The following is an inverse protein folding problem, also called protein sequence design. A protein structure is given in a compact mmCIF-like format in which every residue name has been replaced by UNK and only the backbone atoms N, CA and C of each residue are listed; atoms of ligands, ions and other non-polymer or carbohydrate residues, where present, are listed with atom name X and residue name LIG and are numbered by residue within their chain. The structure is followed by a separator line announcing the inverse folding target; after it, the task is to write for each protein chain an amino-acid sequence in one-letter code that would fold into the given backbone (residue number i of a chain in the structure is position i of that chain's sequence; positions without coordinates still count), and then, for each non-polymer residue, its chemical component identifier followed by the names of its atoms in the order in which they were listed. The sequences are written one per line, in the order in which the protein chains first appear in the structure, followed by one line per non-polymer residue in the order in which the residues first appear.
data_IF_640754768809
#
_entry.id   IF_640754768809
#
_cell.length_a   1.000
_cell.length_b   1.000
_cell.length_c   1.000
_cell.angle_alpha   90.00
_cell.angle_beta   90.00
_cell.angle_gamma   90.00
#
_symmetry.space_group_name_H-M   'P 1'
#
loop_
_entity.id
_entity.type
_entity.pdbx_description
1 polymer ?
#
# COMPACT_ATOMS: atom_id res chain seq x y z
N UNK A 1 37.32 8.72 1.91
CA UNK A 1 36.38 8.52 2.84
C UNK A 1 35.28 8.78 2.12
N UNK A 2 34.45 8.32 0.74
CA UNK A 2 33.31 8.51 1.02
C UNK A 2 32.20 7.85 1.05
N UNK A 3 30.72 8.11 1.87
CA UNK A 3 29.75 7.58 1.98
C UNK A 3 28.71 8.00 1.77
N UNK A 4 28.59 8.79 0.29
CA UNK A 4 27.56 9.14 -0.05
C UNK A 4 26.38 8.21 -0.17
N UNK A 5 25.52 8.23 0.48
CA UNK A 5 23.92 7.52 0.26
C UNK A 5 23.21 8.34 0.84
N UNK A 6 22.87 9.52 0.35
CA UNK A 6 21.54 9.81 0.56
C UNK A 6 20.36 9.24 0.83
N UNK A 7 20.08 9.16 2.15
CA UNK A 7 18.60 8.67 2.97
C UNK A 7 17.81 9.95 2.89
N UNK A 8 17.40 10.43 1.67
CA UNK A 8 16.33 11.85 1.64
C UNK A 8 15.30 11.24 2.48
N UNK A 9 14.91 11.65 3.87
CA UNK A 9 14.10 11.64 4.46
C UNK A 9 12.99 12.98 3.74
N UNK A 10 12.52 12.01 2.54
CA UNK A 10 11.36 12.94 1.68
C UNK A 10 10.08 12.11 1.40
N UNK A 11 9.41 12.41 2.09
CA UNK A 11 7.30 11.45 1.72
C UNK A 11 6.89 11.44 0.55
N UNK A 12 7.77 9.96 0.16
CA UNK A 12 7.08 9.28 -1.05
C UNK A 12 6.54 8.53 0.01
N UNK A 13 5.03 8.65 -0.68
CA UNK A 13 3.98 7.60 0.54
C UNK A 13 4.38 6.55 -0.14
N UNK A 14 5.24 5.53 0.12
CA UNK A 14 4.88 3.87 -0.19
C UNK A 14 3.46 3.62 -0.91
N UNK A 15 3.73 2.75 -2.07
CA UNK A 15 2.49 2.72 -2.75
C UNK A 15 1.77 1.47 -2.23
N UNK A 16 2.78 0.73 -1.33
CA UNK A 16 1.56 0.03 -0.60
C UNK A 16 0.65 0.45 0.94
N UNK A 17 1.52 1.12 1.38
CA UNK A 17 0.98 2.39 2.36
C UNK A 17 -0.30 3.42 1.83
N UNK A 18 -0.51 3.67 0.74
CA UNK A 18 -1.52 4.39 -0.04
C UNK A 18 -2.43 3.13 -0.61
N UNK A 19 -2.00 2.16 -0.88
CA UNK A 19 -2.81 0.87 -1.49
C UNK A 19 -3.76 0.59 0.20
N UNK A 20 -3.01 0.72 1.25
CA UNK A 20 -3.92 0.23 2.48
C UNK A 20 -4.60 0.87 2.74
N UNK A 21 -4.22 2.38 2.48
CA UNK A 21 -5.49 3.62 3.17
C UNK A 21 -6.38 3.67 2.00
N UNK A 22 -6.33 3.37 0.78
CA UNK A 22 -7.22 3.30 -0.48
C UNK A 22 -8.29 1.81 -0.44
N UNK A 23 -7.59 0.63 0.45
CA UNK A 23 -8.43 -0.21 1.04
C UNK A 23 -9.46 0.00 1.83
N UNK A 24 -8.97 0.36 3.09
CA UNK A 24 -9.21 1.44 4.39
C UNK A 24 -10.71 2.34 4.01
N UNK A 25 -10.36 3.12 3.34
CA UNK A 25 -11.18 4.09 2.98
C UNK A 25 -12.61 3.39 2.02
N UNK A 26 -12.29 2.23 1.98
CA UNK A 26 -13.80 1.08 1.57
C UNK A 26 -13.43 1.37 -0.01
N UNK A 27 -13.07 2.22 -0.82
CA UNK A 27 -12.80 2.48 -2.44
C UNK A 27 -12.25 1.38 -3.13
N UNK A 28 -12.18 0.30 -2.99
CA UNK A 28 -11.91 -0.64 -3.71
C UNK A 28 -13.38 -1.71 -3.74
N UNK A 29 -13.27 -1.90 -5.51
CA UNK A 29 -14.44 -2.86 -5.53
C UNK A 29 -14.49 -4.12 -5.21
N UNK A 30 -15.18 -4.57 -3.94
CA UNK A 30 -15.40 -6.25 -3.16
C UNK A 30 -15.99 -7.40 -4.09
N UNK A 31 -16.60 -7.11 -5.40
CA UNK A 31 -17.10 -7.67 -6.32
C UNK A 31 -16.08 -8.39 -7.09
N UNK A 32 -14.42 -8.10 -7.45
CA UNK A 32 -13.56 -8.14 -8.33
C UNK A 32 -12.37 -8.63 -6.74
N UNK A 33 -11.06 -9.15 -7.22
CA UNK A 33 -10.11 -9.76 -6.82
C UNK A 33 -9.36 -7.93 -6.68
N UNK A 34 -8.94 -8.17 -5.09
CA UNK A 34 -8.04 -6.88 -4.95
C UNK A 34 -6.36 -6.90 -5.33
N UNK A 35 -6.44 -7.97 -5.45
CA UNK A 35 -4.94 -8.36 -5.73
C UNK A 35 -4.62 -7.76 -7.08
N UNK A 36 -5.27 -8.00 -8.33
CA UNK A 36 -5.14 -7.39 -9.54
C UNK A 36 -5.43 -5.78 -9.46
N UNK A 37 -6.74 -5.13 -8.70
CA UNK A 37 -6.77 -3.92 -8.57
C UNK A 37 -5.68 -2.99 -7.92
N UNK A 38 -5.14 -3.70 -6.79
CA UNK A 38 -3.46 -2.83 -6.63
C UNK A 38 -2.43 -2.92 -7.77
N UNK A 39 -2.48 -4.16 -8.43
CA UNK A 39 -1.30 -4.08 -9.48
C UNK A 39 -2.13 -2.72 -10.73
N UNK A 40 -2.97 -3.14 -11.21
CA UNK A 40 -3.40 -2.49 -12.29
C UNK A 40 -3.07 -0.61 -11.68
N UNK A 41 -4.02 -0.57 -10.50
CA UNK A 41 -4.22 1.04 -10.00
C UNK A 41 -2.83 1.73 -9.28
N UNK A 42 -1.97 0.85 -8.67
CA UNK A 42 -0.43 1.23 -7.83
C UNK A 42 0.55 0.55 -8.58
N UNK A 43 0.36 -0.30 -9.65
CA UNK A 43 1.58 -0.87 -9.96
C UNK A 43 2.07 -1.85 -9.48
N UNK A 44 1.61 -2.54 -8.39
CA UNK A 44 2.00 -3.58 -6.93
C UNK A 44 2.70 -3.91 -7.85
N UNK A 45 3.39 -5.21 -7.06
CA UNK A 45 3.44 -6.94 -7.28
C UNK A 45 2.73 -7.56 -6.50
N UNK A 46 2.26 -8.81 -6.33
CA UNK A 46 1.13 -9.70 -5.97
C UNK A 46 1.58 -9.80 -4.00
N UNK A 47 3.25 -9.77 -4.06
CA UNK A 47 3.31 -9.43 -2.71
C UNK A 47 3.28 -7.97 -2.25
N UNK A 48 3.04 -7.18 -2.69
CA UNK A 48 3.29 -6.34 -2.20
C UNK A 48 1.89 -5.86 -1.99
N UNK A 49 1.22 -5.79 -3.01
CA UNK A 49 -0.77 -5.83 -2.98
C UNK A 49 -1.09 -6.65 -1.55
N UNK A 50 -0.65 -8.08 -1.45
CA UNK A 50 -0.88 -8.52 -0.19
C UNK A 50 -0.11 -7.79 1.11
N UNK A 51 0.50 -7.34 1.15
CA UNK A 51 0.94 -6.59 2.24
C UNK A 51 0.11 -5.53 2.65
N UNK A 52 -0.33 -4.59 1.53
CA UNK A 52 -1.08 -3.31 1.81
C UNK A 52 -2.33 -4.05 2.09
N UNK A 53 -2.89 -5.21 1.65
CA UNK A 53 -4.55 -5.66 2.54
C UNK A 53 -4.37 -6.24 3.72
N UNK A 54 -3.19 -6.68 4.03
CA UNK A 54 -2.63 -7.05 5.79
C UNK A 54 -2.70 -5.80 6.88
N UNK A 55 -1.79 -4.19 5.61
CA UNK A 55 -2.06 -3.36 6.31
C UNK A 55 -3.08 -2.48 6.63
N UNK A 56 -4.03 -2.84 5.06
CA UNK A 56 -5.88 -1.82 5.18
C UNK A 56 -6.13 -2.40 7.15
N UNK A 57 -6.17 -3.54 6.91
CA UNK A 57 -7.29 -4.23 7.28
C UNK A 57 -6.51 -3.96 9.28
N UNK A 58 -5.20 -3.61 9.62
CA UNK A 58 -4.56 -2.93 10.80
C UNK A 58 -5.03 -1.62 10.98
N UNK A 59 -5.25 -0.98 10.18
CA UNK A 59 -5.42 0.67 9.92
C UNK A 59 -7.12 0.10 10.35
N UNK A 60 -7.67 -0.58 9.56
CA UNK A 60 -9.14 -0.76 9.78
C UNK A 60 -9.60 -1.27 11.70
N UNK A 61 -8.81 -2.36 11.69
CA UNK A 61 -8.69 -2.81 13.64
C UNK A 61 -8.13 -1.65 14.49
N UNK A 62 -7.29 -0.46 14.56
CA UNK A 62 -6.95 0.47 15.20
C UNK A 62 -8.00 1.39 15.37
N UNK A 63 -9.19 1.66 13.62
CA UNK A 63 -9.97 2.85 13.87
C UNK A 63 -11.48 2.21 14.20
N UNK A 64 -11.18 1.01 14.43
CA UNK A 64 -12.54 0.39 15.99
C UNK A 64 -11.97 -0.01 17.29
#
# INVERSE_FOLDING_TARGET
MSAAGDVTTGSTPDPVVEAAKWLATGSADRTKALVPQLQDKFGLTALQAVQAMRESRLVQARAH
#
